data_IF_396700326769
#
_entry.id   IF_396700326769
#
_cell.length_a   1.000
_cell.length_b   1.000
_cell.length_c   1.000
_cell.angle_alpha   90.00
_cell.angle_beta   90.00
_cell.angle_gamma   90.00
#
_symmetry.space_group_name_H-M   'P 1'
#
loop_
_entity.id
_entity.type
_entity.pdbx_description
1 polymer ?
#
# COMPACT_ATOMS: atom_id res chain seq x y z
N UNK A 1 -10.79 26.08 12.09
CA UNK A 1 -9.46 24.95 11.88
C UNK A 1 -10.14 23.53 11.77
N UNK A 2 -11.23 22.88 11.45
CA UNK A 2 -11.44 21.51 11.22
C UNK A 2 -11.24 21.43 9.49
N UNK A 3 -11.30 22.19 8.48
CA UNK A 3 -10.93 22.18 6.83
C UNK A 3 -9.67 21.71 6.90
N UNK A 4 -8.42 22.39 7.77
CA UNK A 4 -7.21 22.49 7.81
C UNK A 4 -7.17 20.44 8.12
N UNK A 5 -7.55 20.14 9.35
CA UNK A 5 -7.32 19.10 9.72
C UNK A 5 -7.80 17.87 8.58
N UNK A 6 -9.37 18.35 8.03
CA UNK A 6 -9.54 17.23 6.88
C UNK A 6 -8.05 17.14 6.01
N UNK A 7 -8.10 18.31 5.23
CA UNK A 7 -6.98 18.48 4.48
C UNK A 7 -5.41 17.53 4.36
N UNK A 8 -5.51 17.94 5.74
CA UNK A 8 -3.72 17.12 6.21
C UNK A 8 -4.35 15.58 6.13
N UNK A 9 -5.78 15.19 7.15
CA UNK A 9 -5.78 13.55 6.95
C UNK A 9 -5.68 13.10 5.18
N UNK A 10 -6.34 13.96 4.49
CA UNK A 10 -6.56 13.40 3.06
C UNK A 10 -4.89 13.22 2.45
N UNK A 11 -4.42 13.97 2.47
CA UNK A 11 -3.01 13.99 2.11
C UNK A 11 -2.37 12.66 2.76
N UNK A 12 -2.48 12.68 3.95
CA UNK A 12 -1.88 11.61 4.56
C UNK A 12 -2.24 10.63 4.45
N UNK A 13 -3.24 10.24 4.33
CA UNK A 13 -4.16 8.89 3.42
C UNK A 13 -3.41 8.72 2.03
N UNK A 14 -3.45 9.96 1.72
CA UNK A 14 -2.93 9.52 0.27
C UNK A 14 -1.31 8.37 -0.09
N UNK A 15 -0.60 9.31 0.89
CA UNK A 15 0.89 8.82 1.39
C UNK A 15 0.51 7.34 1.77
N UNK A 16 0.14 6.96 2.36
CA UNK A 16 -0.46 5.46 2.73
C UNK A 16 -0.67 4.60 1.26
N UNK A 17 -1.74 5.69 0.66
CA UNK A 17 -2.25 5.02 -0.83
C UNK A 17 -1.05 4.45 -1.59
N UNK A 18 -0.37 5.53 -1.67
CA UNK A 18 0.83 5.66 -2.92
C UNK A 18 1.87 4.27 -2.00
N UNK A 19 1.89 4.41 -0.85
CA UNK A 19 2.93 3.07 -0.09
C UNK A 19 2.34 1.49 -0.33
N UNK A 20 1.18 1.41 -0.12
CA UNK A 20 0.22 0.26 -0.57
C UNK A 20 0.51 -0.20 -2.11
N UNK A 21 0.28 0.94 -3.09
CA UNK A 21 0.59 0.79 -4.33
C UNK A 21 1.64 0.15 -4.58
N UNK A 22 2.85 0.93 -4.21
CA UNK A 22 4.24 0.41 -4.10
C UNK A 22 4.69 -1.01 -3.87
N UNK A 23 3.82 -1.57 -2.21
CA UNK A 23 3.73 -2.54 -1.74
C UNK A 23 3.21 -3.59 -3.01
N UNK A 24 2.01 -3.64 -3.41
CA UNK A 24 1.38 -3.85 -4.51
C UNK A 24 2.01 -4.45 -5.87
N UNK A 25 3.14 -3.64 -6.24
CA UNK A 25 3.99 -3.49 -7.61
C UNK A 25 5.42 -4.46 -6.81
N UNK A 26 5.73 -4.35 -5.71
CA UNK A 26 6.70 -5.32 -5.42
C UNK A 26 6.11 -6.75 -5.26
N UNK A 27 4.87 -7.03 -4.88
CA UNK A 27 4.77 -8.15 -4.85
C UNK A 27 4.23 -8.60 -6.53
N UNK A 28 3.90 -7.98 -7.12
CA UNK A 28 3.32 -8.64 -8.32
C UNK A 28 4.52 -8.69 -9.33
N UNK A 29 5.95 -7.91 -8.93
CA UNK A 29 7.27 -8.31 -9.44
C UNK A 29 7.93 -9.74 -9.15
N UNK A 30 8.02 -10.11 -7.47
CA UNK A 30 8.27 -11.12 -6.95
C UNK A 30 7.52 -12.11 -7.43
N UNK A 31 5.56 -12.14 -7.73
CA UNK A 31 5.40 -13.22 -8.29
C UNK A 31 5.29 -13.61 -9.89
N UNK A 32 5.63 -12.08 -10.74
CA UNK A 32 6.39 -12.49 -12.13
C UNK A 32 8.11 -13.47 -11.79
N UNK A 33 8.96 -13.04 -11.23
CA UNK A 33 9.83 -13.53 -11.24
C UNK A 33 9.86 -14.79 -10.68
N UNK A 34 9.09 -15.23 -9.31
CA UNK A 34 9.16 -16.47 -9.26
C UNK A 34 8.23 -17.62 -10.07
N UNK A 35 6.84 -16.77 -10.79
CA UNK A 35 6.23 -18.28 -11.31
C UNK A 35 6.01 -18.18 -12.77
N UNK A 36 6.77 -17.23 -13.31
CA UNK A 36 7.01 -17.03 -14.83
C UNK A 36 8.06 -17.62 -15.07
N UNK A 37 7.93 -18.92 -15.79
CA UNK A 37 8.74 -20.17 -16.06
C UNK A 37 9.86 -19.99 -16.95
N UNK A 38 9.68 -18.91 -17.90
CA UNK A 38 10.60 -18.45 -19.03
C UNK A 38 11.55 -17.47 -18.69
N UNK A 39 11.12 -16.37 -17.75
CA UNK A 39 11.78 -15.36 -17.03
C UNK A 39 12.89 -15.92 -15.41
N UNK A 40 12.33 -17.32 -15.30
CA UNK A 40 13.37 -17.92 -14.12
C UNK A 40 13.79 -18.81 -14.91
N UNK A 41 13.89 -19.54 -16.00
CA UNK A 41 14.82 -19.85 -16.54
C UNK A 41 16.09 -18.94 -17.25
N UNK A 42 15.68 -18.00 -17.79
CA UNK A 42 16.64 -16.88 -18.40
C UNK A 42 17.37 -16.35 -17.21
N UNK A 43 16.90 -16.37 -15.96
CA UNK A 43 17.87 -15.62 -15.33
C UNK A 43 18.77 -16.01 -14.21
N UNK A 44 18.55 -18.24 -14.26
CA UNK A 44 19.31 -18.86 -13.70
C UNK A 44 20.69 -19.14 -14.64
N UNK A 45 20.11 -19.60 -16.36
CA UNK A 45 21.33 -19.01 -17.10
C UNK A 45 22.14 -17.97 -17.43
N UNK A 46 21.83 -16.67 -17.08
CA UNK A 46 22.29 -15.59 -17.07
C UNK A 46 23.42 -15.70 -15.56
N UNK A 47 22.81 -16.14 -14.43
CA UNK A 47 23.01 -15.97 -13.11
C UNK A 47 24.55 -17.29 -12.77
N UNK A 48 24.40 -18.27 -13.81
CA UNK A 48 25.18 -19.06 -14.35
C UNK A 48 26.46 -18.82 -15.53
N UNK A 49 26.21 -18.27 -16.44
CA UNK A 49 27.17 -17.51 -17.08
C UNK A 49 27.92 -16.24 -16.54
N UNK A 50 26.82 -15.32 -15.68
CA UNK A 50 27.94 -14.20 -15.20
C UNK A 50 28.76 -14.55 -13.80
N UNK A 51 28.35 -16.31 -13.52
CA UNK A 51 28.91 -16.61 -12.22
C UNK A 51 28.56 -16.10 -10.92
N UNK A 52 27.38 -15.02 -11.05
CA UNK A 52 27.09 -14.34 -9.32
C UNK A 52 26.04 -15.03 -9.51
N UNK A 53 26.20 -15.73 -8.14
CA UNK A 53 24.93 -16.61 -7.25
C UNK A 53 24.16 -15.50 -6.80
N UNK A 54 24.47 -14.32 -6.78
CA UNK A 54 23.68 -13.34 -6.02
C UNK A 54 22.16 -12.68 -6.71
N UNK A 55 22.12 -13.20 -8.19
CA UNK A 55 20.91 -13.19 -8.81
C UNK A 55 20.12 -14.35 -9.26
N UNK A 56 20.22 -14.98 -8.57
CA UNK A 56 18.95 -16.09 -8.31
C UNK A 56 17.36 -15.50 -7.66
N UNK A 57 16.60 -15.78 -9.03
CA UNK A 57 15.05 -15.42 -9.08
C UNK A 57 14.36 -15.62 -7.50
N UNK A 58 14.49 -16.74 -6.92
CA UNK A 58 14.29 -16.95 -5.34
C UNK A 58 15.09 -16.09 -4.69
N UNK A 59 15.88 -15.55 -4.72
CA UNK A 59 16.61 -14.50 -3.51
C UNK A 59 15.93 -13.03 -4.41
N UNK A 60 16.22 -12.88 -5.53
CA UNK A 60 15.51 -11.64 -5.77
C UNK A 60 13.78 -11.26 -5.39
N UNK A 61 12.98 -12.36 -5.40
CA UNK A 61 11.73 -12.95 -5.20
C UNK A 61 11.54 -12.54 -3.86
N UNK A 62 12.70 -13.05 -2.98
CA UNK A 62 12.58 -12.47 -1.51
C UNK A 62 12.48 -11.50 -1.14
N UNK A 63 13.69 -10.68 -1.73
CA UNK A 63 14.01 -9.52 -1.63
C UNK A 63 13.01 -7.92 -1.57
N UNK A 64 11.77 -8.99 -2.76
CA UNK A 64 11.21 -8.01 -3.02
C UNK A 64 9.64 -8.45 -2.09
N UNK A 65 9.31 -9.47 -1.59
CA UNK A 65 8.76 -9.98 -0.34
C UNK A 65 8.98 -9.11 0.97
N UNK A 66 10.45 -9.04 1.12
CA UNK A 66 10.97 -7.99 2.51
C UNK A 66 10.45 -7.10 2.34
N UNK A 67 10.95 -6.20 0.93
CA UNK A 67 10.77 -5.10 1.15
C UNK A 67 9.47 -4.45 1.13
N UNK A 68 8.45 -5.57 0.50
CA UNK A 68 6.44 -5.10 0.70
C UNK A 68 6.46 -5.58 2.35
N UNK A 69 6.84 -6.23 2.81
CA UNK A 69 6.49 -6.17 3.99
C UNK A 69 6.98 -5.05 5.08
N UNK A 70 8.27 -4.86 5.00
CA UNK A 70 8.88 -3.53 5.03
C UNK A 70 7.67 -1.92 4.89
N UNK A 71 7.65 -2.12 3.39
CA UNK A 71 6.58 -0.65 2.95
C UNK A 71 5.22 -1.02 3.53
N UNK A 72 4.26 -2.59 3.97
CA UNK A 72 3.30 -2.63 5.02
C UNK A 72 3.37 -2.52 6.40
N UNK A 73 4.68 -2.30 6.75
CA UNK A 73 4.66 -2.22 8.10
C UNK A 73 5.00 -0.57 8.68
N UNK A 74 5.24 0.32 7.72
CA UNK A 74 5.47 1.49 7.72
C UNK A 74 4.02 2.25 7.41
N UNK A 75 3.29 1.44 5.89
CA UNK A 75 1.79 1.82 6.51
C UNK A 75 0.90 1.81 7.57
N UNK A 76 1.15 0.67 8.21
CA UNK A 76 0.37 0.59 9.37
C UNK A 76 0.81 1.47 10.31
N UNK A 77 2.18 1.66 10.65
CA UNK A 77 2.26 2.67 11.88
C UNK A 77 1.68 4.02 11.13
N UNK A 78 1.77 4.59 10.10
CA UNK A 78 1.36 6.03 9.60
C UNK A 78 -0.18 6.03 9.68
N UNK A 79 -0.98 4.70 9.57
CA UNK A 79 -2.19 4.58 9.90
C UNK A 79 -3.07 4.69 11.15
N UNK A 80 -2.26 4.28 12.04
CA UNK A 80 -2.29 4.27 13.58
C UNK A 80 -2.01 5.72 14.18
N UNK A 81 -0.93 6.94 13.56
CA UNK A 81 -0.74 8.18 13.82
C UNK A 81 -2.19 9.00 13.37
N UNK A 82 -2.99 8.38 11.96
CA UNK A 82 -3.61 9.15 11.75
C UNK A 82 -4.89 8.64 12.45
N UNK A 83 -5.26 7.55 12.80
CA UNK A 83 -5.98 7.51 13.37
C UNK A 83 -5.88 7.58 15.01
N UNK A 84 -5.18 8.27 15.41
CA UNK A 84 -5.00 8.83 17.22
C UNK A 84 -5.70 10.27 17.05
N UNK A 85 -5.84 11.07 15.79
CA UNK A 85 -6.00 12.62 15.23
C UNK A 85 -7.32 12.45 14.84
N UNK A 86 -8.04 10.95 14.69
CA UNK A 86 -9.36 11.14 13.87
C UNK A 86 -10.28 11.26 14.88
N UNK A 87 -11.54 12.03 14.30
CA UNK A 87 -12.57 11.58 15.37
C UNK A 87 -13.40 10.43 15.28
N UNK A 88 -14.43 10.03 16.03
CA UNK A 88 -14.99 8.78 15.53
C UNK A 88 -15.91 9.07 14.40
N UNK A 89 -16.08 8.32 13.33
CA UNK A 89 -16.10 6.57 12.79
C UNK A 89 -14.86 6.40 12.66
N UNK A 90 -13.91 7.49 11.84
CA UNK A 90 -12.96 6.92 10.82
C UNK A 90 -11.54 6.36 11.93
N UNK A 91 -11.19 6.97 13.20
CA UNK A 91 -10.01 6.46 14.29
C UNK A 91 -10.51 4.55 14.26
N UNK A 92 -11.93 4.33 14.65
CA UNK A 92 -11.77 2.57 14.59
C UNK A 92 -11.54 1.68 13.36
N UNK A 93 -11.70 2.20 12.74
CA UNK A 93 -11.62 1.91 10.92
C UNK A 93 -9.67 1.65 10.61
N UNK A 94 -9.37 3.05 10.98
CA UNK A 94 -8.11 3.09 10.43
C UNK A 94 -6.78 2.42 11.21
N UNK A 95 -7.33 1.94 12.83
CA UNK A 95 -6.72 1.19 13.37
C UNK A 95 -6.98 -0.47 13.29
N UNK A 96 -8.49 -0.78 12.53
CA UNK A 96 -8.47 -1.98 11.90
C UNK A 96 -7.33 -2.48 10.84
N UNK A 97 -7.01 -1.34 9.94
CA UNK A 97 -6.85 -1.95 8.73
C UNK A 97 -5.28 -1.55 9.18
N UNK A 98 -4.68 -0.50 10.14
CA UNK A 98 -3.45 -0.65 10.62
C UNK A 98 -3.04 -2.03 11.32
N UNK A 99 -3.84 -2.78 12.03
CA UNK A 99 -4.04 -4.17 12.59
C UNK A 99 -3.09 -5.05 11.74
N UNK A 100 -4.27 -5.34 10.65
CA UNK A 100 -4.31 -6.17 9.43
C UNK A 100 -3.11 -6.21 8.56
N UNK A 101 -2.58 -4.72 8.10
CA UNK A 101 -1.35 -4.53 7.74
C UNK A 101 -0.05 -5.22 8.85
N UNK A 102 -0.15 -4.74 9.97
CA UNK A 102 0.69 -5.08 11.07
C UNK A 102 1.03 -7.09 11.06
N UNK A 103 0.36 -7.27 11.23
CA UNK A 103 0.23 -8.53 11.50
C UNK A 103 0.54 -9.61 9.86
N UNK A 104 0.18 -8.76 8.87
CA UNK A 104 0.56 -9.55 7.48
C UNK A 104 1.52 -10.76 7.54
N UNK A 105 1.26 -12.13 7.14
CA UNK A 105 2.39 -13.15 6.88
C UNK A 105 1.23 -13.39 6.28
N UNK A 106 1.71 -14.92 5.19
CA UNK A 106 1.39 -15.39 4.38
C UNK A 106 2.00 -15.56 2.96
N UNK A 107 1.77 -16.24 1.79
CA UNK A 107 1.93 -16.41 0.40
C UNK A 107 2.32 -15.11 0.11
N UNK A 108 2.65 -14.93 -1.26
CA UNK A 108 2.61 -13.35 -2.26
C UNK A 108 0.91 -13.52 -2.36
N UNK A 109 0.27 -14.38 -3.15
CA UNK A 109 -1.06 -14.47 -2.95
C UNK A 109 -1.97 -13.67 -2.04
N UNK A 110 -1.70 -14.08 -1.01
CA UNK A 110 -2.95 -13.43 0.25
C UNK A 110 -2.04 -12.36 0.77
N UNK A 111 -0.82 -11.69 0.13
CA UNK A 111 -0.20 -11.01 0.64
C UNK A 111 -0.73 -9.92 -0.29
N UNK A 112 -0.88 -9.86 -1.93
CA UNK A 112 -1.46 -8.86 -2.43
C UNK A 112 -3.05 -8.57 -2.61
N UNK A 113 -3.58 -10.06 -1.81
CA UNK A 113 -5.42 -9.39 -1.49
C UNK A 113 -5.16 -8.40 -0.26
N UNK A 114 -4.39 -8.89 0.11
CA UNK A 114 -4.51 -8.02 1.83
C UNK A 114 -4.12 -6.32 1.59
N UNK A 115 -3.23 -6.13 0.19
CA UNK A 115 -2.95 -4.80 0.04
C UNK A 115 -3.94 -4.15 -0.25
N UNK A 116 -4.71 -5.07 -2.01
CA UNK A 116 -5.90 -4.35 -2.38
C UNK A 116 -7.01 -3.89 -1.62
N UNK A 117 -7.31 -5.22 -0.64
CA UNK A 117 -8.28 -4.39 0.56
C UNK A 117 -8.17 -3.63 0.67
N UNK A 118 -7.19 -3.74 1.59
CA UNK A 118 -6.79 -2.05 2.32
C UNK A 118 -6.79 -0.91 1.73
N UNK A 119 -6.03 -1.10 0.49
CA UNK A 119 -5.69 0.21 -0.30
C UNK A 119 -7.45 0.74 -0.58
N UNK A 120 -8.68 -0.50 -0.83
CA UNK A 120 -9.59 -0.03 -1.13
C UNK A 120 -9.70 0.50 -0.29
N UNK A 121 -10.13 0.17 1.00
CA UNK A 121 -10.78 0.80 2.03
C UNK A 121 -10.03 2.01 2.68
N UNK A 122 -9.34 2.80 2.22
CA UNK A 122 -8.20 3.57 2.29
C UNK A 122 -8.59 4.69 1.24
N UNK A 123 -8.88 4.13 -0.08
CA UNK A 123 -9.44 5.17 -0.95
C UNK A 123 -10.86 5.46 -0.01
N UNK A 124 -11.86 4.65 0.02
CA UNK A 124 -13.28 4.68 0.09
C UNK A 124 -13.68 5.72 1.58
N UNK A 125 -12.45 5.88 2.58
CA UNK A 125 -12.21 6.80 3.45
C UNK A 125 -12.21 7.87 3.27
N UNK A 126 -10.92 8.15 2.39
CA UNK A 126 -10.37 8.98 1.83
C UNK A 126 -11.59 9.88 0.75
N UNK A 127 -12.62 9.22 -0.28
CA UNK A 127 -13.97 9.90 -0.96
C UNK A 127 -14.41 10.44 -0.15
N UNK A 128 -15.35 9.22 1.42
CA UNK A 128 -15.98 9.70 2.26
C UNK A 128 -15.23 10.96 3.15
N UNK A 129 -14.02 11.47 3.58
CA UNK A 129 -13.51 12.43 4.08
C UNK A 129 -13.58 13.78 3.22
N UNK A 130 -13.56 13.42 1.77
CA UNK A 130 -12.95 14.57 0.74
C UNK A 130 -14.70 14.96 0.28
N UNK A 131 -15.64 13.99 0.66
CA UNK A 131 -17.54 14.52 0.00
C UNK A 131 -17.77 15.50 1.67
N UNK A 132 -17.19 14.74 2.51
CA UNK A 132 -17.73 15.44 3.62
C UNK A 132 -17.17 17.08 4.47
N UNK A 133 -16.32 17.20 3.40
CA UNK A 133 -15.56 18.60 3.13
C UNK A 133 -16.52 19.39 2.66
N UNK A 134 -17.42 20.20 2.61
CA UNK A 134 -17.54 20.87 1.81
C UNK A 134 -16.97 22.24 1.28
N UNK A 135 -16.84 22.00 -0.22
CA UNK A 135 -15.90 23.23 -1.14
C UNK A 135 -16.21 22.67 -2.52
N UNK A 136 -17.01 22.86 -3.23
CA UNK A 136 -17.19 23.45 -4.85
C UNK A 136 -19.10 23.28 -4.56
N UNK A 137 -19.53 24.39 -4.06
CA UNK A 137 -21.07 24.81 -4.96
C UNK A 137 -20.68 26.82 -4.48
N UNK A 138 -20.37 27.64 -5.47
CA UNK A 138 -19.90 28.89 -5.04
C UNK A 138 -18.72 28.98 -5.92
N UNK A 139 -18.87 29.63 -6.92
CA UNK A 139 -19.57 30.46 -7.83
C UNK A 139 -19.53 30.23 -8.92
N UNK A 140 -21.07 29.98 -9.37
CA UNK A 140 -21.87 30.59 -10.31
C UNK A 140 -22.93 31.06 -9.71
N UNK A 141 -22.59 32.81 -9.39
CA UNK A 141 -23.47 33.82 -9.12
C UNK A 141 -23.02 34.29 -11.01
N UNK A 142 -24.79 34.61 -11.36
CA UNK A 142 -25.42 35.40 -12.12
C UNK A 142 -24.31 36.71 -12.33
N UNK A 143 -23.76 37.26 -13.37
CA UNK A 143 -24.37 38.88 -14.20
C UNK A 143 -23.69 38.37 -15.26
#
# INVERSE_FOLDING_TARGET
MLRRKHRNTVEELEKVEMMLNLAYASLAAASRIMHNRRMRRKMLLEAALSRTALVTPDLIGALYVRGCLSIMRKASKKLRRIAESCEPPLGPKLRELAKALSRSKGDVGGLMELVIKVREEVRRLKSLLAASSPASYGEVSEV
#
